data_IF_339726339478
#
_entry.id   IF_339726339478
#
_cell.length_a   1.000
_cell.length_b   1.000
_cell.length_c   1.000
_cell.angle_alpha   90.00
_cell.angle_beta   90.00
_cell.angle_gamma   90.00
#
_symmetry.space_group_name_H-M   'P 1'
#
loop_
_entity.id
_entity.type
_entity.pdbx_description
1 polymer ?
#
# COMPACT_ATOMS: atom_id res chain seq x y z
N UNK A 1 22.23 48.35 43.31
CA UNK A 1 22.74 47.21 41.92
C UNK A 1 21.68 45.66 42.47
N UNK A 2 21.76 44.93 41.34
CA UNK A 2 20.93 43.54 41.54
C UNK A 2 19.69 44.31 41.13
N UNK A 3 18.97 42.92 40.35
CA UNK A 3 19.24 41.84 39.87
C UNK A 3 18.42 41.42 38.49
N UNK A 4 19.02 40.94 37.49
CA UNK A 4 17.87 39.83 36.88
C UNK A 4 17.10 40.38 35.74
N UNK A 5 17.30 40.60 34.49
CA UNK A 5 16.39 41.15 33.48
C UNK A 5 15.82 38.99 33.16
N UNK A 6 14.84 39.34 33.17
CA UNK A 6 14.20 37.79 32.88
C UNK A 6 14.11 37.51 31.56
N UNK A 7 14.52 36.34 31.09
CA UNK A 7 14.84 35.66 29.72
C UNK A 7 13.91 35.24 29.36
N UNK A 8 12.17 35.93 28.51
CA UNK A 8 11.34 35.37 28.16
C UNK A 8 11.40 34.29 27.05
N UNK A 9 11.55 32.75 27.23
CA UNK A 9 11.90 32.04 26.26
C UNK A 9 10.29 31.71 25.36
N UNK A 10 10.43 32.13 24.73
CA UNK A 10 9.45 32.08 23.49
C UNK A 10 9.29 30.59 23.21
N UNK A 11 8.12 29.66 23.63
CA UNK A 11 7.90 28.26 23.09
C UNK A 11 7.00 28.06 22.42
N UNK A 12 7.79 28.48 20.98
CA UNK A 12 7.52 28.54 19.66
C UNK A 12 6.50 26.82 19.59
N UNK A 13 5.19 26.82 20.50
CA UNK A 13 4.52 25.71 20.00
C UNK A 13 4.30 25.43 18.35
N UNK A 14 5.65 24.43 17.55
CA UNK A 14 5.42 24.02 16.29
C UNK A 14 3.96 22.92 16.31
N UNK A 15 2.90 23.29 16.11
CA UNK A 15 1.94 22.47 15.72
C UNK A 15 2.26 21.74 14.43
N UNK A 16 2.91 20.67 15.24
CA UNK A 16 2.71 19.69 13.83
C UNK A 16 1.51 18.85 13.41
N UNK A 17 1.44 19.86 11.89
CA UNK A 17 -0.11 19.13 11.20
C UNK A 17 0.24 17.56 11.55
N UNK A 18 -0.10 16.62 11.62
CA UNK A 18 -0.14 15.44 11.27
C UNK A 18 -1.56 15.09 10.56
N UNK A 19 -1.01 15.50 9.50
CA UNK A 19 -1.83 15.25 7.99
C UNK A 19 -1.60 13.30 8.19
N UNK A 20 -2.97 12.81 8.38
CA UNK A 20 -2.98 11.69 7.93
C UNK A 20 -2.99 11.02 6.61
N UNK A 21 -2.01 10.06 7.02
CA UNK A 21 -1.64 9.31 5.47
C UNK A 21 -2.68 8.60 4.44
N UNK A 22 -3.25 9.12 3.51
CA UNK A 22 -4.28 8.25 2.79
C UNK A 22 -4.18 6.59 3.16
N UNK A 23 -5.38 6.11 3.48
CA UNK A 23 -5.39 4.46 2.94
C UNK A 23 -6.00 4.07 2.23
N UNK A 24 -5.55 2.39 1.39
CA UNK A 24 -6.42 1.98 0.61
C UNK A 24 -6.54 0.64 0.74
N UNK A 25 -8.29 0.43 0.47
CA UNK A 25 -8.19 -1.14 1.04
C UNK A 25 -7.86 -1.68 -0.31
N UNK A 26 -6.91 -2.93 -1.05
CA UNK A 26 -6.45 -3.27 -1.80
C UNK A 26 -6.83 -4.84 -1.63
N UNK A 27 -7.55 -5.28 -2.66
CA UNK A 27 -8.10 -6.68 -2.93
C UNK A 27 -7.31 -7.51 -4.15
N UNK A 28 -6.86 -8.23 -3.52
CA UNK A 28 -6.04 -8.97 -4.58
C UNK A 28 -6.19 -10.64 -4.82
N UNK A 29 -6.70 -10.89 -5.89
CA UNK A 29 -6.80 -12.59 -5.90
C UNK A 29 -6.13 -12.88 -6.89
N UNK A 30 -4.89 -14.02 -6.27
CA UNK A 30 -3.88 -14.59 -7.64
C UNK A 30 -4.71 -16.15 -7.82
N UNK A 31 -4.24 -16.52 -9.27
CA UNK A 31 -4.23 -17.57 -9.88
C UNK A 31 -3.65 -17.82 -10.42
N UNK A 32 -3.47 -19.85 -10.68
CA UNK A 32 -2.69 -20.53 -11.44
C UNK A 32 -3.36 -21.09 -12.11
N UNK A 33 -3.30 -21.46 -13.79
CA UNK A 33 -4.10 -22.52 -14.36
C UNK A 33 -5.30 -22.10 -13.75
N UNK A 34 -5.91 -20.93 -13.74
CA UNK A 34 -7.30 -20.64 -13.72
C UNK A 34 -7.58 -21.25 -12.11
N UNK A 35 -7.15 -21.94 -11.23
CA UNK A 35 -7.50 -21.93 -10.11
C UNK A 35 -7.00 -20.88 -9.41
N UNK A 36 -8.24 -20.50 -8.43
CA UNK A 36 -8.25 -19.33 -7.23
C UNK A 36 -7.32 -20.32 -6.05
N UNK A 37 -5.98 -19.61 -5.54
CA UNK A 37 -4.82 -19.56 -4.66
C UNK A 37 -4.70 -19.02 -3.38
N UNK A 38 -5.71 -17.76 -3.66
CA UNK A 38 -5.14 -16.71 -2.67
C UNK A 38 -6.15 -15.49 -2.70
N UNK A 39 -6.76 -14.92 -1.93
CA UNK A 39 -7.94 -13.74 -2.15
C UNK A 39 -7.05 -13.01 -1.10
N UNK A 40 -6.59 -12.24 -0.38
CA UNK A 40 -6.22 -11.03 0.42
C UNK A 40 -6.90 -9.74 0.57
N UNK A 41 -7.61 -9.56 1.42
CA UNK A 41 -7.53 -7.80 1.22
C UNK A 41 -7.05 -7.13 2.59
N UNK A 42 -6.25 -6.59 2.12
CA UNK A 42 -5.50 -5.41 3.38
C UNK A 42 -5.79 -3.86 3.05
N UNK A 43 -5.61 -3.07 4.54
CA UNK A 43 -5.71 -1.93 4.32
C UNK A 43 -3.93 -1.14 4.38
N UNK A 44 -3.45 -0.61 3.17
CA UNK A 44 -2.71 -0.20 2.99
C UNK A 44 -2.26 1.65 3.25
N UNK A 45 -1.25 1.89 4.23
CA UNK A 45 -0.97 2.99 3.91
C UNK A 45 -0.39 3.83 2.99
N UNK A 46 -0.40 4.79 2.27
CA UNK A 46 0.20 5.68 1.28
C UNK A 46 1.52 5.66 1.16
N UNK A 47 2.39 4.72 -0.05
CA UNK A 47 3.75 4.59 0.25
C UNK A 47 4.43 4.21 0.91
N UNK A 48 3.82 3.22 1.56
CA UNK A 48 3.85 2.31 2.80
C UNK A 48 3.61 0.99 2.26
N UNK A 49 4.54 0.09 2.18
CA UNK A 49 4.71 -0.94 1.83
C UNK A 49 3.95 -2.09 3.36
N UNK A 50 2.48 -2.84 2.57
CA UNK A 50 1.81 -3.65 3.57
C UNK A 50 2.15 -4.89 2.79
N UNK A 51 2.53 -5.89 3.73
CA UNK A 51 2.95 -7.22 3.75
C UNK A 51 1.82 -8.31 4.53
N UNK A 52 1.90 -9.43 3.33
CA UNK A 52 0.73 -10.97 4.33
C UNK A 52 1.81 -11.74 3.78
N UNK A 53 1.52 -12.92 5.02
CA UNK A 53 2.56 -14.47 4.62
C UNK A 53 1.76 -15.28 5.19
N UNK A 54 0.94 -16.59 4.19
CA UNK A 54 -0.05 -17.65 4.42
C UNK A 54 1.10 -18.76 4.31
N UNK A 55 1.01 -19.48 5.09
CA UNK A 55 2.10 -20.73 5.75
C UNK A 55 2.98 -20.33 4.63
N UNK A 56 3.44 -21.65 3.80
CA UNK A 56 5.16 -20.88 3.92
C UNK A 56 4.94 -21.10 1.79
N UNK A 57 3.50 -21.11 1.04
CA UNK A 57 3.46 -21.35 0.01
C UNK A 57 3.23 -19.85 -0.79
N UNK A 58 3.05 -18.68 -0.13
CA UNK A 58 2.84 -17.37 -0.15
C UNK A 58 3.13 -16.23 0.52
N UNK A 59 3.65 -15.73 0.07
CA UNK A 59 4.08 -14.14 0.16
C UNK A 59 3.84 -12.80 -0.57
N UNK A 60 3.12 -12.17 0.19
CA UNK A 60 2.35 -10.74 -0.96
C UNK A 60 2.91 -9.99 -0.09
N UNK A 61 3.46 -8.73 -0.60
CA UNK A 61 3.71 -7.22 -0.16
C UNK A 61 2.94 -6.37 -1.26
N UNK A 62 2.69 -5.11 -1.06
CA UNK A 62 2.35 -4.41 -1.72
C UNK A 62 2.54 -2.95 -1.42
N UNK A 63 2.72 -1.98 -2.23
CA UNK A 63 2.54 -0.45 -1.76
C UNK A 63 1.58 0.37 -2.94
N UNK A 64 1.04 1.20 -2.70
CA UNK A 64 0.18 1.58 -3.15
C UNK A 64 0.80 3.12 -3.00
N UNK A 65 1.42 4.42 -4.48
CA UNK A 65 1.80 5.10 -4.52
C UNK A 65 0.42 5.93 -5.65
N UNK A 66 -0.65 6.84 -5.05
CA UNK A 66 -1.45 7.86 -5.67
C UNK A 66 -0.54 8.74 -6.45
N UNK A 67 -1.35 8.70 -7.92
CA UNK A 67 -1.36 9.54 -8.88
C UNK A 67 -2.44 10.22 -8.91
N UNK A 68 -2.17 11.09 -10.01
CA UNK A 68 -2.88 11.68 -10.75
C UNK A 68 -4.16 11.31 -11.32
N UNK A 69 -5.75 12.05 -11.84
CA UNK A 69 -6.59 11.41 -12.68
C UNK A 69 -6.93 10.19 -11.67
N UNK A 70 -7.25 10.04 -10.79
CA UNK A 70 -7.99 9.17 -9.82
C UNK A 70 -7.35 7.33 -10.62
N UNK A 71 -6.01 7.97 -10.15
CA UNK A 71 -4.99 6.22 -10.61
C UNK A 71 -4.14 6.24 -9.17
N UNK A 72 -3.54 5.22 -9.05
CA UNK A 72 -2.62 4.70 -7.99
C UNK A 72 -1.61 3.68 -8.95
N UNK A 73 -0.14 4.11 -9.31
CA UNK A 73 0.84 2.99 -8.91
C UNK A 73 1.14 2.11 -8.33
N UNK A 74 0.64 0.73 -8.23
CA UNK A 74 0.63 -0.94 -7.68
C UNK A 74 2.26 -1.30 -7.75
N UNK A 75 2.76 -1.24 -6.75
CA UNK A 75 3.89 -1.84 -6.90
C UNK A 75 3.97 -3.49 -5.60
N UNK A 76 3.78 -4.46 -6.43
CA UNK A 76 3.87 -5.91 -5.34
C UNK A 76 5.22 -6.82 -5.54
N UNK A 77 5.33 -7.50 -4.62
CA UNK A 77 5.90 -8.49 -4.54
C UNK A 77 5.69 -9.71 -3.99
N UNK A 78 5.68 -10.90 -5.00
CA UNK A 78 4.51 -11.93 -4.72
C UNK A 78 5.70 -12.85 -4.69
N UNK A 79 5.41 -14.26 -3.80
CA UNK A 79 6.26 -15.21 -3.57
C UNK A 79 4.97 -16.09 -3.58
N UNK A 80 5.01 -17.46 -4.25
CA UNK A 80 4.12 -18.23 -5.15
C UNK A 80 4.78 -19.46 -5.32
N UNK A 81 4.39 -20.57 -4.44
CA UNK A 81 5.04 -22.05 -4.41
C UNK A 81 6.60 -21.99 -5.37
N UNK A 82 7.47 -21.08 -4.63
CA UNK A 82 8.96 -20.93 -5.04
C UNK A 82 8.92 -20.21 -5.74
N UNK A 83 8.06 -19.75 -6.80
CA UNK A 83 8.32 -18.40 -7.65
C UNK A 83 8.40 -17.25 -7.28
N UNK A 84 9.25 -16.11 -7.31
CA UNK A 84 9.21 -14.86 -6.82
C UNK A 84 8.56 -13.74 -8.43
N UNK A 85 7.92 -12.79 -7.95
CA UNK A 85 7.69 -11.79 -9.20
C UNK A 85 7.43 -10.83 -8.88
N UNK A 86 7.66 -9.28 -9.18
CA UNK A 86 7.72 -8.22 -8.89
C UNK A 86 6.80 -7.01 -9.99
N UNK A 87 5.64 -7.23 -10.50
CA UNK A 87 4.84 -6.84 -11.24
C UNK A 87 4.43 -5.59 -10.36
N UNK A 88 4.65 -3.86 -11.48
CA UNK A 88 3.90 -2.56 -11.24
C UNK A 88 3.36 -2.38 -12.39
N UNK A 89 2.62 -1.48 -12.18
CA UNK A 89 1.29 -1.34 -12.70
C UNK A 89 0.66 -0.13 -12.45
N UNK A 90 -0.63 1.01 -12.96
CA UNK A 90 -0.97 2.09 -12.84
C UNK A 90 -2.56 1.34 -12.93
N UNK A 91 -3.23 1.43 -11.48
CA UNK A 91 -4.89 0.98 -11.75
C UNK A 91 -5.61 2.74 -11.59
N UNK A 92 -6.82 2.33 -12.00
CA UNK A 92 -7.88 3.36 -11.44
C UNK A 92 -8.56 2.86 -10.77
N UNK A 93 -9.09 3.84 -9.31
CA UNK A 93 -9.08 3.48 -8.22
C UNK A 93 -10.89 3.36 -8.41
N UNK A 94 -11.77 1.99 -7.87
CA UNK A 94 -12.46 1.74 -7.98
C UNK A 94 -12.85 0.29 -9.36
N UNK A 95 -11.88 0.17 -9.76
CA UNK A 95 -11.96 -0.48 -10.89
C UNK A 95 -10.93 -1.80 -11.08
N UNK A 96 -11.12 -3.05 -11.25
CA UNK A 96 -10.27 -4.25 -10.89
C UNK A 96 -9.47 -3.93 -12.48
N UNK A 97 -8.32 -4.37 -12.18
CA UNK A 97 -7.34 -4.50 -12.86
C UNK A 97 -6.58 -6.18 -12.96
N UNK A 98 -5.96 -6.45 -14.14
CA UNK A 98 -5.87 -7.91 -13.80
C UNK A 98 -4.33 -8.15 -14.92
N UNK A 99 -3.77 -9.08 -14.89
CA UNK A 99 -2.44 -9.47 -15.33
C UNK A 99 -2.15 -10.49 -15.47
N UNK A 100 -1.40 -11.05 -16.40
CA UNK A 100 -1.20 -13.04 -17.05
C UNK A 100 0.55 -12.63 -16.82
N UNK A 101 0.85 -13.49 -15.95
CA UNK A 101 2.69 -14.15 -16.05
C UNK A 101 2.66 -15.38 -16.24
N UNK A 102 3.17 -16.22 -17.28
CA UNK A 102 2.91 -17.35 -17.85
C UNK A 102 1.30 -18.19 -17.21
N UNK A 103 1.13 -19.05 -16.49
CA UNK A 103 -0.08 -19.75 -15.91
C UNK A 103 -0.66 -18.84 -14.83
N UNK A 104 0.26 -17.55 -14.27
CA UNK A 104 -0.27 -17.38 -13.32
C UNK A 104 -1.14 -15.73 -13.54
N UNK A 105 -2.05 -15.56 -12.89
CA UNK A 105 -3.29 -14.50 -12.90
C UNK A 105 -3.62 -13.64 -11.64
N UNK A 106 -2.75 -12.85 -11.77
CA UNK A 106 -3.60 -11.52 -10.53
C UNK A 106 -4.51 -10.73 -10.81
N UNK A 107 -5.10 -10.81 -10.18
CA UNK A 107 -6.51 -9.20 -9.98
C UNK A 107 -6.06 -8.71 -9.10
N UNK A 108 -6.42 -7.14 -9.34
CA UNK A 108 -6.12 -6.36 -8.25
C UNK A 108 -7.40 -5.20 -8.18
N UNK A 109 -8.02 -4.67 -6.96
CA UNK A 109 -8.70 -3.66 -7.07
C UNK A 109 -8.28 -2.85 -5.78
N UNK A 110 -8.23 -1.57 -5.94
CA UNK A 110 -7.73 -0.69 -5.21
C UNK A 110 -8.66 0.54 -5.08
N UNK A 111 -9.51 0.60 -3.57
CA UNK A 111 -10.27 1.66 -3.34
C UNK A 111 -9.87 2.18 -2.09
N UNK A 112 -9.84 3.60 -2.38
CA UNK A 112 -9.26 4.90 -0.67
C UNK A 112 -10.13 3.88 0.27
N UNK A 113 -9.44 4.01 0.91
CA UNK A 113 -10.48 3.56 2.41
C UNK A 113 -10.69 4.93 2.79
N UNK A 114 -11.69 5.29 3.28
CA UNK A 114 -12.65 7.10 3.63
C UNK A 114 -12.01 7.35 4.88
N UNK A 115 -10.61 8.32 5.12
CA UNK A 115 -10.53 8.74 6.31
C UNK A 115 -11.18 8.99 7.12
#
# INVERSE_FOLDING_TARGET
MNKQLGLVAGVLLASSNCFAADSFQVETAVYRANELLASPVMLVEEKQPASISIGEGFSYEVTVIPQQNNTAAVETSITLAGSYFTPSFIVEYGKQASFEIGENKVSILVTKSKS
#
